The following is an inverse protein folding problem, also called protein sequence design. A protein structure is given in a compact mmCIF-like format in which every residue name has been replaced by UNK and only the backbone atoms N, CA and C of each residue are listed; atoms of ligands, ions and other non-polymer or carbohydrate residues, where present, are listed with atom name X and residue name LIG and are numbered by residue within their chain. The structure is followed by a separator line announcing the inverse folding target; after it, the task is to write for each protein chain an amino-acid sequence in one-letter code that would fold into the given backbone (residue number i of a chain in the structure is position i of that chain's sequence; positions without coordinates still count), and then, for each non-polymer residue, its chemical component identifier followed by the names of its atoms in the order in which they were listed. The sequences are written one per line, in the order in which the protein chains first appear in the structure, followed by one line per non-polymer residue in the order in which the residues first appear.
data_IF_496687497836
#
_entry.id   IF_496687497836
#
_cell.length_a   1.000
_cell.length_b   1.000
_cell.length_c   1.000
_cell.angle_alpha   90.00
_cell.angle_beta   90.00
_cell.angle_gamma   90.00
#
_symmetry.space_group_name_H-M   'P 1'
#
loop_
_entity.id
_entity.type
_entity.pdbx_description
1 polymer ?
#
# COMPACT_ATOMS: atom_id res chain seq x y z
N UNK A 1 43.10 -48.71 22.37
CA UNK A 1 43.47 -47.94 20.55
C UNK A 1 42.79 -47.93 19.90
N UNK A 2 42.86 -46.78 18.91
CA UNK A 2 42.73 -46.37 17.51
C UNK A 2 41.36 -46.24 17.43
N UNK A 3 41.09 -44.43 17.35
CA UNK A 3 40.34 -43.87 16.25
C UNK A 3 40.58 -44.49 14.60
N UNK A 4 39.78 -44.33 13.79
CA UNK A 4 39.35 -43.01 13.23
C UNK A 4 37.84 -42.62 12.83
N UNK A 5 37.75 -42.20 11.54
CA UNK A 5 37.65 -40.70 11.05
C UNK A 5 36.41 -39.93 10.97
N UNK A 6 37.12 -38.79 10.38
CA UNK A 6 35.91 -37.33 10.40
C UNK A 6 35.79 -37.39 8.98
N UNK A 7 34.93 -36.92 8.25
CA UNK A 7 34.49 -36.66 6.89
C UNK A 7 33.76 -35.40 6.85
N UNK A 8 34.45 -34.09 7.22
CA UNK A 8 33.22 -33.02 6.93
C UNK A 8 33.79 -32.04 5.46
N UNK A 9 32.64 -31.70 4.58
CA UNK A 9 33.03 -31.26 3.32
C UNK A 9 32.69 -30.00 3.08
N UNK A 10 34.31 -29.41 3.18
CA UNK A 10 34.58 -27.67 2.78
C UNK A 10 34.57 -27.67 1.17
N UNK A 11 34.10 -26.91 0.20
CA UNK A 11 34.72 -26.35 -0.85
C UNK A 11 34.37 -25.41 -1.31
N UNK A 12 35.47 -23.78 -0.74
CA UNK A 12 36.34 -23.39 -1.22
C UNK A 12 35.84 -22.94 -3.01
N UNK A 13 36.90 -21.44 -2.62
CA UNK A 13 36.78 -20.56 -4.11
C UNK A 13 37.28 -19.38 -3.71
N UNK A 14 38.49 -19.69 -4.35
CA UNK A 14 39.41 -18.20 -4.87
C UNK A 14 39.65 -18.05 -6.04
N UNK A 15 40.42 -16.95 -6.61
CA UNK A 15 41.71 -15.69 -5.84
C UNK A 15 41.71 -14.51 -6.97
N UNK A 16 41.99 -13.49 -5.99
CA UNK A 16 41.82 -12.13 -6.17
C UNK A 16 43.11 -11.65 -7.61
N UNK A 17 42.66 -10.08 -8.29
CA UNK A 17 43.95 -9.73 -9.16
C UNK A 17 43.99 -10.31 -10.59
N UNK A 18 44.32 -9.31 -11.36
CA UNK A 18 45.46 -8.07 -11.32
C UNK A 18 45.15 -6.85 -11.72
N UNK A 19 45.67 -5.73 -11.80
CA UNK A 19 45.40 -4.05 -12.10
C UNK A 19 46.03 -4.15 -13.27
N UNK A 20 45.69 -3.41 -14.24
CA UNK A 20 46.28 -2.42 -15.06
C UNK A 20 45.40 -0.84 -15.47
N UNK A 21 46.66 0.36 -15.79
CA UNK A 21 46.32 1.75 -15.71
C UNK A 21 46.64 2.15 -17.25
N UNK A 22 45.92 3.15 -17.68
CA UNK A 22 46.54 4.16 -19.20
C UNK A 22 47.86 4.45 -18.89
N UNK A 23 48.12 4.68 -20.17
CA UNK A 23 49.21 5.40 -21.17
C UNK A 23 49.06 5.63 -22.10
N UNK A 24 49.38 6.59 -22.94
CA UNK A 24 49.25 6.94 -24.20
C UNK A 24 49.63 8.33 -24.56
N UNK A 25 51.06 7.70 -24.76
CA UNK A 25 52.27 9.22 -25.18
C UNK A 25 52.20 8.29 -26.66
N UNK A 26 53.14 9.12 -28.09
CA UNK A 26 53.03 10.52 -27.83
C UNK A 26 53.24 10.48 -29.75
N UNK A 27 53.01 12.02 -30.56
CA UNK A 27 54.13 12.22 -31.04
C UNK A 27 54.27 13.72 -31.38
N UNK A 28 55.10 14.24 -31.18
CA UNK A 28 55.34 16.19 -31.65
C UNK A 28 55.93 16.10 -33.06
N UNK A 29 55.71 16.62 -33.30
CA UNK A 29 56.53 17.13 -34.71
C UNK A 29 57.50 18.29 -34.77
N UNK A 30 58.72 18.28 -34.37
CA UNK A 30 59.70 19.14 -34.28
C UNK A 30 59.98 20.20 -35.28
N UNK A 31 60.28 20.97 -34.60
CA UNK A 31 60.23 22.03 -36.11
C UNK A 31 61.25 22.08 -36.76
N UNK A 32 61.27 22.51 -38.11
CA UNK A 32 62.31 22.63 -39.30
C UNK A 32 62.68 24.47 -39.50
N UNK A 33 64.00 24.59 -39.16
CA UNK A 33 64.45 26.28 -39.65
C UNK A 33 64.35 26.31 -41.07
N UNK A 34 63.41 26.82 -41.47
CA UNK A 34 63.46 27.87 -43.32
C UNK A 34 63.27 29.15 -43.28
N UNK A 35 64.61 29.40 -43.57
CA UNK A 35 64.39 31.55 -44.00
C UNK A 35 64.16 31.63 -45.11
N UNK A 36 63.18 32.20 -46.01
CA UNK A 36 63.41 33.49 -47.17
C UNK A 36 62.04 33.81 -47.10
N UNK A 37 62.42 35.49 -47.24
CA UNK A 37 60.56 36.11 -46.98
C UNK A 37 60.24 35.94 -48.44
N UNK A 38 58.87 35.43 -48.83
CA UNK A 38 58.06 36.38 -50.38
C UNK A 38 56.84 36.36 -50.03
N UNK A 39 56.45 38.06 -50.24
CA UNK A 39 55.27 38.58 -49.95
C UNK A 39 53.93 37.63 -50.40
N UNK A 40 52.50 37.42 -49.79
CA UNK A 40 51.60 37.07 -49.85
C UNK A 40 50.70 37.98 -49.21
N UNK A 41 49.88 38.65 -50.02
CA UNK A 41 48.69 39.30 -49.16
C UNK A 41 46.95 38.73 -49.45
N UNK A 42 46.90 38.60 -48.22
CA UNK A 42 45.21 37.88 -48.07
C UNK A 42 44.70 39.17 -48.08
N UNK A 43 43.47 38.96 -48.63
CA UNK A 43 42.10 40.47 -48.61
C UNK A 43 41.52 39.67 -47.41
N UNK A 44 41.39 39.99 -46.26
CA UNK A 44 40.96 39.52 -45.29
C UNK A 44 39.24 40.36 -45.35
N UNK A 45 38.35 39.49 -45.66
CA UNK A 45 36.74 39.61 -45.86
C UNK A 45 36.31 39.74 -44.34
N UNK A 46 35.67 41.11 -44.11
CA UNK A 46 35.14 41.55 -42.95
C UNK A 46 33.71 40.56 -42.68
N UNK A 47 34.11 39.39 -42.02
CA UNK A 47 32.65 38.40 -41.60
C UNK A 47 32.89 39.08 -40.06
N UNK A 48 31.45 39.67 -40.30
CA UNK A 48 30.86 39.87 -39.19
C UNK A 48 30.19 39.00 -38.38
N UNK A 49 30.79 37.99 -37.87
CA UNK A 49 30.31 37.37 -36.74
C UNK A 49 29.68 37.58 -35.91
N UNK A 50 27.76 38.04 -36.10
CA UNK A 50 27.23 37.70 -35.01
C UNK A 50 26.46 37.07 -34.76
N UNK A 51 27.03 36.09 -34.10
CA UNK A 51 26.51 35.01 -33.47
C UNK A 51 25.52 35.53 -32.38
N UNK A 52 24.33 36.16 -32.99
CA UNK A 52 23.15 36.82 -31.62
C UNK A 52 23.14 35.78 -31.51
N UNK A 53 23.47 35.31 -29.71
CA UNK A 53 22.48 34.11 -29.06
C UNK A 53 21.47 34.73 -28.59
N UNK A 54 20.13 34.46 -29.29
CA UNK A 54 19.28 34.43 -29.06
C UNK A 54 18.68 34.06 -28.00
N UNK A 55 18.83 34.95 -26.75
CA UNK A 55 18.30 34.61 -25.45
C UNK A 55 16.76 34.76 -25.50
N UNK A 56 15.84 33.59 -26.41
CA UNK A 56 14.48 34.02 -26.22
C UNK A 56 14.22 33.78 -24.53
N UNK A 57 13.52 34.51 -23.98
CA UNK A 57 12.75 34.79 -22.94
C UNK A 57 11.42 34.65 -23.57
N UNK A 58 10.97 33.44 -22.29
CA UNK A 58 9.77 32.99 -21.71
C UNK A 58 8.86 33.69 -21.93
N UNK A 59 7.64 34.20 -22.56
CA UNK A 59 6.21 35.27 -22.62
C UNK A 59 6.12 35.00 -21.54
N UNK A 60 5.02 35.91 -20.74
CA UNK A 60 3.99 35.48 -19.81
C UNK A 60 2.82 34.72 -20.42
N UNK A 61 2.53 34.48 -21.43
CA UNK A 61 1.30 33.96 -21.88
C UNK A 61 1.70 32.22 -22.31
N UNK A 62 3.38 32.24 -21.88
CA UNK A 62 3.70 30.68 -21.92
C UNK A 62 4.07 29.88 -21.01
N UNK A 63 4.22 30.69 -19.30
CA UNK A 63 4.45 30.55 -18.14
C UNK A 63 2.44 30.24 -18.02
N UNK A 64 1.23 31.27 -18.65
CA UNK A 64 0.20 31.23 -18.12
C UNK A 64 0.05 29.62 -18.80
N UNK A 65 0.04 29.37 -19.75
CA UNK A 65 -0.62 28.17 -20.42
C UNK A 65 -0.11 27.29 -19.82
N UNK A 66 1.04 27.33 -19.50
CA UNK A 66 2.15 25.78 -18.26
C UNK A 66 1.43 25.91 -16.78
N UNK A 67 0.87 27.20 -16.75
CA UNK A 67 0.17 26.94 -15.32
C UNK A 67 -1.29 26.30 -15.40
N UNK A 68 -1.94 26.81 -16.46
CA UNK A 68 -3.11 26.24 -16.95
C UNK A 68 -3.39 24.76 -17.07
N UNK A 69 -2.37 24.45 -18.00
CA UNK A 69 -2.46 22.83 -17.88
C UNK A 69 -1.98 22.12 -17.04
N UNK A 70 -1.22 22.42 -16.08
CA UNK A 70 -0.72 21.91 -14.87
C UNK A 70 -1.93 21.80 -13.83
N UNK A 71 -2.55 23.05 -13.90
CA UNK A 71 -3.83 22.67 -12.96
C UNK A 71 -5.02 22.00 -13.42
N UNK A 72 -5.04 22.05 -14.69
CA UNK A 72 -6.25 21.36 -15.22
C UNK A 72 -5.84 19.37 -14.98
N UNK A 73 -4.49 19.54 -15.14
CA UNK A 73 -4.08 17.86 -14.88
C UNK A 73 -3.72 17.60 -13.51
N UNK A 74 -3.61 18.25 -12.63
CA UNK A 74 -3.91 18.51 -10.90
C UNK A 74 -5.43 17.93 -10.97
N UNK A 75 -6.29 18.94 -11.44
CA UNK A 75 -7.35 18.62 -11.08
C UNK A 75 -8.17 17.28 -11.62
N UNK A 76 -8.20 17.17 -12.88
CA UNK A 76 -8.35 15.89 -13.51
C UNK A 76 -7.75 14.65 -12.37
N UNK A 77 -6.40 14.47 -12.00
CA UNK A 77 -5.47 13.59 -11.34
C UNK A 77 -6.89 13.58 -9.79
N UNK A 78 -6.59 14.22 -9.38
CA UNK A 78 -7.30 14.82 -8.56
C UNK A 78 -9.35 14.05 -8.26
N UNK A 79 -10.37 14.37 -9.11
CA UNK A 79 -11.10 13.53 -9.82
C UNK A 79 -11.24 11.83 -9.80
N UNK A 80 -9.76 11.43 -10.55
CA UNK A 80 -9.89 10.61 -11.42
C UNK A 80 -9.37 9.15 -9.57
N UNK A 81 -8.50 9.98 -8.97
CA UNK A 81 -8.02 8.96 -7.32
C UNK A 81 -9.49 8.99 -6.44
N UNK A 82 -10.17 10.14 -6.66
CA UNK A 82 -11.41 10.14 -5.63
C UNK A 82 -12.75 9.43 -6.12
N UNK A 83 -12.91 9.12 -7.74
CA UNK A 83 -13.53 8.24 -7.84
C UNK A 83 -13.74 6.69 -8.12
N UNK A 84 -12.00 6.53 -8.75
CA UNK A 84 -11.79 4.63 -8.64
C UNK A 84 -10.90 4.34 -7.43
N UNK A 85 -10.42 5.49 -6.73
CA UNK A 85 -9.93 4.97 -5.36
C UNK A 85 -10.93 4.83 -4.23
N UNK A 86 -11.93 5.04 -4.76
CA UNK A 86 -12.67 4.87 -3.16
C UNK A 86 -13.57 3.33 -2.96
N UNK A 87 -13.96 3.20 -5.08
CA UNK A 87 -14.23 1.77 -4.44
C UNK A 87 -13.46 0.94 -4.27
N UNK A 88 -12.14 0.80 -4.74
CA UNK A 88 -11.26 -0.35 -4.79
C UNK A 88 -10.67 -0.31 -2.83
N UNK A 89 -10.97 0.55 -2.31
CA UNK A 89 -10.99 1.00 -0.60
C UNK A 89 -12.73 -0.03 -0.17
N UNK A 90 -13.21 0.28 -0.58
CA UNK A 90 -14.51 -0.61 -0.11
C UNK A 90 -14.08 -2.04 -0.03
N UNK A 91 -13.74 -2.58 -1.11
CA UNK A 91 -13.99 -3.90 -1.82
C UNK A 91 -12.46 -4.42 -1.02
N UNK A 92 -11.34 -3.72 -0.95
CA UNK A 92 -10.27 -4.15 -0.09
C UNK A 92 -10.40 -4.42 1.57
N UNK A 93 -11.02 -3.33 2.26
CA UNK A 93 -11.57 -3.54 3.79
C UNK A 93 -12.91 -4.51 3.53
N UNK A 94 -13.18 -5.13 2.83
CA UNK A 94 -14.51 -6.15 2.74
C UNK A 94 -13.62 -7.18 2.61
N UNK A 95 -12.84 -7.44 1.47
CA UNK A 95 -11.71 -8.43 1.72
C UNK A 95 -11.45 -9.00 2.23
N UNK A 96 -10.79 -7.83 3.24
CA UNK A 96 -10.06 -8.18 4.81
C UNK A 96 -11.05 -8.58 5.77
N UNK A 97 -12.27 -7.61 5.90
CA UNK A 97 -12.81 -7.89 6.87
C UNK A 97 -13.44 -9.66 6.51
N UNK A 98 -13.72 -10.30 5.60
CA UNK A 98 -14.06 -11.68 5.03
C UNK A 98 -12.62 -12.14 5.89
N UNK A 99 -11.53 -11.97 5.02
CA UNK A 99 -10.62 -12.77 5.53
C UNK A 99 -10.16 -12.71 6.78
N UNK A 100 -10.17 -11.97 7.93
CA UNK A 100 -10.23 -11.84 9.22
C UNK A 100 -10.90 -12.73 9.94
N UNK A 101 -12.34 -12.85 9.43
CA UNK A 101 -13.39 -13.77 9.71
C UNK A 101 -12.97 -14.82 9.87
N UNK A 102 -13.00 -15.61 8.75
CA UNK A 102 -12.37 -16.82 8.16
C UNK A 102 -11.12 -17.14 9.22
N UNK A 103 -10.21 -16.24 9.54
CA UNK A 103 -9.03 -16.52 10.22
C UNK A 103 -9.27 -16.54 11.70
N UNK A 104 -9.77 -15.97 12.02
CA UNK A 104 -10.52 -15.49 13.48
C UNK A 104 -11.50 -17.18 14.26
N UNK A 105 -12.17 -17.49 12.53
CA UNK A 105 -12.53 -18.90 12.68
C UNK A 105 -11.74 -20.09 12.45
N UNK A 106 -10.98 -19.92 12.10
CA UNK A 106 -10.13 -21.21 11.72
C UNK A 106 -9.00 -20.95 13.11
N UNK A 107 -8.89 -19.79 14.21
CA UNK A 107 -7.93 -20.09 15.45
C UNK A 107 -9.23 -20.43 16.52
N UNK A 108 -10.40 -20.05 16.35
CA UNK A 108 -11.81 -20.58 17.41
C UNK A 108 -11.35 -22.03 17.60
N UNK A 109 -11.32 -22.92 16.09
CA UNK A 109 -11.06 -24.41 16.39
C UNK A 109 -9.85 -24.66 16.97
N UNK A 110 -8.74 -23.90 16.43
CA UNK A 110 -7.72 -25.03 16.80
C UNK A 110 -7.22 -24.86 17.91
N UNK A 111 -7.53 -23.35 18.75
CA UNK A 111 -7.46 -23.25 19.90
C UNK A 111 -8.30 -23.35 20.78
N UNK A 112 -9.16 -23.99 20.63
CA UNK A 112 -10.12 -24.42 21.70
C UNK A 112 -10.53 -23.47 22.10
N UNK A 113 -10.93 -22.06 21.73
CA UNK A 113 -11.53 -20.77 23.02
C UNK A 113 -12.24 -20.18 21.80
N UNK A 114 -13.21 -19.59 22.19
CA UNK A 114 -14.24 -17.81 21.64
C UNK A 114 -13.30 -16.80 21.49
N UNK A 115 -13.79 -16.51 20.61
CA UNK A 115 -13.43 -14.82 19.95
C UNK A 115 -14.77 -14.54 19.61
N UNK A 116 -14.99 -13.26 19.94
CA UNK A 116 -16.06 -12.24 19.38
C UNK A 116 -15.17 -11.12 18.74
N UNK A 117 -16.13 -10.40 18.07
CA UNK A 117 -16.02 -9.18 16.81
C UNK A 117 -16.98 -7.58 18.20
N UNK A 118 -15.68 -7.38 18.11
CA UNK A 118 -16.84 -5.76 18.32
C UNK A 118 -16.79 -4.49 17.33
N UNK A 119 -18.23 -4.38 16.78
CA UNK A 119 -17.78 -3.11 15.43
C UNK A 119 -18.40 -2.03 16.49
N UNK A 120 -17.80 -0.58 15.74
CA UNK A 120 -17.99 0.12 16.44
C UNK A 120 -18.37 1.15 14.86
N UNK A 121 -18.81 2.33 15.25
CA UNK A 121 -19.15 3.43 14.35
C UNK A 121 -17.90 3.72 13.13
N UNK A 122 -17.10 3.86 13.47
CA UNK A 122 -15.54 4.01 12.92
C UNK A 122 -15.35 2.68 12.41
N UNK A 123 -14.96 1.59 13.11
CA UNK A 123 -13.98 0.50 12.91
C UNK A 123 -14.44 -1.12 13.68
N UNK A 124 -13.89 -2.11 13.55
CA UNK A 124 -13.94 -3.43 14.71
C UNK A 124 -12.70 -3.71 15.17
N UNK A 125 -13.40 -4.44 16.27
CA UNK A 125 -11.83 -5.16 17.11
C UNK A 125 -12.51 -6.33 17.55
N UNK A 126 -10.89 -7.31 17.07
CA UNK A 126 -11.30 -8.64 17.45
C UNK A 126 -10.97 -8.93 19.07
N UNK A 127 -12.16 -9.78 19.63
CA UNK A 127 -12.13 -9.86 21.31
C UNK A 127 -11.67 -11.57 21.58
N UNK A 128 -11.23 -11.52 22.87
CA UNK A 128 -11.25 -12.66 23.32
C UNK A 128 -11.70 -13.03 25.14
N UNK A 129 -12.38 -14.02 25.20
CA UNK A 129 -12.87 -13.89 26.49
C UNK A 129 -11.97 -14.39 27.66
N UNK A 130 -11.00 -13.29 28.70
CA UNK A 130 -10.02 -13.65 29.71
C UNK A 130 -10.79 -14.39 30.71
N UNK A 131 -11.03 -15.97 30.79
CA UNK A 131 -11.71 -16.19 32.05
C UNK A 131 -11.06 -16.20 33.31
N UNK A 132 -10.19 -15.55 33.69
CA UNK A 132 -9.17 -15.50 34.90
C UNK A 132 -9.66 -13.83 35.67
N UNK A 133 -10.14 -13.57 34.58
CA UNK A 133 -10.63 -11.85 35.22
C UNK A 133 -11.91 -11.51 34.68
N UNK A 134 -12.67 -12.61 33.63
CA UNK A 134 -14.28 -12.77 33.62
C UNK A 134 -14.39 -11.13 32.69
N UNK A 135 -13.79 -10.77 31.72
CA UNK A 135 -13.53 -9.92 30.81
C UNK A 135 -13.08 -10.04 29.16
N UNK A 136 -14.06 -9.32 28.35
CA UNK A 136 -13.32 -9.43 26.97
C UNK A 136 -12.61 -8.38 26.49
N UNK A 137 -11.22 -8.93 25.80
CA UNK A 137 -10.34 -7.93 26.30
C UNK A 137 -9.59 -7.94 24.36
N UNK A 138 -9.17 -7.20 23.70
CA UNK A 138 -8.50 -7.41 22.71
C UNK A 138 -7.53 -8.68 22.63
N UNK A 139 -6.77 -9.43 21.46
CA UNK A 139 -6.44 -10.94 21.34
C UNK A 139 -4.77 -10.33 21.05
N UNK A 140 -4.10 -10.52 22.51
CA UNK A 140 -2.81 -9.94 22.59
C UNK A 140 -2.04 -10.45 21.88
N UNK A 141 -2.14 -11.63 21.77
CA UNK A 141 -0.97 -12.80 20.96
C UNK A 141 -0.87 -13.11 19.80
N UNK A 142 -2.13 -12.05 18.97
CA UNK A 142 -2.08 -12.35 17.77
C UNK A 142 -2.27 -11.13 16.84
N UNK A 143 -1.37 -10.48 16.01
CA UNK A 143 -1.24 -9.36 14.98
C UNK A 143 -2.25 -9.10 13.86
N UNK A 144 -2.82 -10.29 13.65
CA UNK A 144 -3.95 -9.57 12.82
C UNK A 144 -5.16 -9.30 12.82
N UNK A 145 -5.27 -9.84 14.65
CA UNK A 145 -6.79 -9.46 14.79
C UNK A 145 -6.96 -7.99 15.67
N UNK A 146 -5.75 -7.38 15.23
CA UNK A 146 -5.72 -5.94 16.42
C UNK A 146 -6.99 -4.97 16.00
N UNK A 147 -7.23 -4.16 16.73
CA UNK A 147 -8.56 -3.28 16.60
C UNK A 147 -8.19 -2.73 15.32
N UNK A 148 -8.82 -2.46 14.04
CA UNK A 148 -8.74 -1.40 12.98
C UNK A 148 -10.15 -0.22 13.17
N UNK A 149 -9.39 0.82 12.48
CA UNK A 149 -10.69 1.77 11.99
C UNK A 149 -10.61 1.78 10.51
N UNK A 150 -11.94 1.59 10.03
CA UNK A 150 -12.47 2.13 8.93
C UNK A 150 -11.65 3.15 8.37
N UNK A 151 -11.46 2.95 6.89
CA UNK A 151 -10.89 4.16 5.83
C UNK A 151 -12.22 5.34 5.70
N UNK A 152 -11.30 6.57 5.82
CA UNK A 152 -12.62 7.89 5.66
C UNK A 152 -13.39 7.55 4.27
N UNK A 153 -15.25 8.01 5.40
CA UNK A 153 -15.99 7.45 4.15
C UNK A 153 -16.30 6.89 3.67
N UNK A 154 -16.06 5.62 4.85
CA UNK A 154 -16.80 4.64 5.17
C UNK A 154 -17.17 3.77 6.26
N UNK A 155 -18.49 3.25 6.47
CA UNK A 155 -19.58 3.51 7.64
C UNK A 155 -20.10 1.62 7.54
N UNK A 156 -19.94 1.08 9.01
CA UNK A 156 -20.52 -0.16 8.70
C UNK A 156 -22.29 -0.09 9.59
N UNK A 157 -22.84 -1.17 9.25
CA UNK A 157 -23.82 -1.37 9.48
C UNK A 157 -24.05 -2.57 9.90
N UNK A 158 -24.08 -3.02 11.38
CA UNK A 158 -24.64 -4.45 11.92
C UNK A 158 -25.65 -4.73 11.98
N UNK A 159 -26.09 -5.84 11.36
CA UNK A 159 -27.63 -6.97 11.92
C UNK A 159 -26.82 -8.32 12.69
N UNK A 160 -27.55 -8.30 13.39
CA UNK A 160 -27.20 -9.86 14.44
C UNK A 160 -28.78 -10.21 14.41
N UNK A 161 -28.63 -11.31 14.63
CA UNK A 161 -30.29 -12.28 14.29
C UNK A 161 -31.17 -11.72 13.97
N UNK A 162 -31.23 -10.86 12.46
CA UNK A 162 -31.85 -10.34 11.87
C UNK A 162 -32.37 -8.91 12.55
N UNK A 163 -31.76 -8.59 13.49
CA UNK A 163 -32.13 -6.73 14.19
C UNK A 163 -31.19 -6.21 13.72
N UNK A 164 -30.79 -5.11 13.75
CA UNK A 164 -30.24 -4.03 13.59
C UNK A 164 -29.08 -3.63 14.77
N UNK A 165 -28.21 -3.56 14.92
CA UNK A 165 -27.34 -3.33 16.07
C UNK A 165 -26.99 -2.10 15.98
N UNK A 166 -27.73 -0.82 17.14
CA UNK A 166 -26.97 0.06 17.31
C UNK A 166 -25.08 0.09 17.65
N UNK A 167 -24.03 0.53 16.69
CA UNK A 167 -23.23 0.66 16.98
C UNK A 167 -22.47 1.82 17.94
N UNK A 168 -21.86 1.55 19.15
CA UNK A 168 -21.53 2.71 20.12
C UNK A 168 -19.84 2.01 20.46
N UNK A 169 -18.69 3.27 20.95
CA UNK A 169 -17.43 3.09 21.00
C UNK A 169 -17.51 2.77 22.55
N UNK A 170 -17.38 1.67 23.00
CA UNK A 170 -16.62 1.42 24.27
C UNK A 170 -16.42 2.25 25.07
N UNK A 171 -16.48 2.93 26.48
CA UNK A 171 -15.57 4.15 27.07
C UNK A 171 -14.37 3.89 27.59
N UNK A 172 -14.80 1.71 28.31
CA UNK A 172 -13.95 1.71 29.23
C UNK A 172 -12.79 0.36 28.75
N UNK A 173 -12.04 -0.63 28.78
CA UNK A 173 -12.13 -1.50 28.48
C UNK A 173 -12.69 -2.38 29.05
N UNK A 174 -13.09 -2.43 30.19
CA UNK A 174 -14.09 -3.93 30.54
C UNK A 174 -15.66 -3.32 30.14
N UNK A 175 -16.16 -1.89 29.09
CA UNK A 175 -17.72 -1.78 28.83
C UNK A 175 -16.95 -3.14 27.31
N UNK A 176 -16.04 -3.26 26.59
CA UNK A 176 -16.12 -4.65 25.77
C UNK A 176 -17.31 -5.47 25.75
N UNK A 177 -18.13 -5.48 24.95
CA UNK A 177 -19.45 -6.62 24.75
C UNK A 177 -19.08 -6.98 23.05
N UNK A 178 -18.65 -7.81 22.59
CA UNK A 178 -19.08 -8.12 21.38
C UNK A 178 -19.80 -8.42 20.94
N UNK A 179 -20.15 -8.02 19.47
CA UNK A 179 -21.99 -8.54 19.00
C UNK A 179 -22.24 -9.18 18.54
N UNK A 180 -20.90 -10.24 17.94
CA UNK A 180 -20.89 -11.33 17.27
C UNK A 180 -19.95 -11.84 17.61
N UNK A 181 -20.35 -13.50 17.97
CA UNK A 181 -19.24 -14.37 18.79
C UNK A 181 -18.78 -15.38 17.49
N UNK A 182 -17.73 -16.46 18.01
CA UNK A 182 -17.15 -17.09 16.92
C UNK A 182 -16.81 -17.81 17.75
N UNK A 183 -17.68 -19.10 17.97
CA UNK A 183 -17.23 -19.77 18.91
C UNK A 183 -16.10 -21.40 18.85
N UNK A 184 -15.85 -22.52 19.70
CA UNK A 184 -14.57 -22.79 19.64
C UNK A 184 -14.85 -24.01 18.73
N UNK A 185 -16.16 -23.96 18.13
CA UNK A 185 -16.49 -25.00 17.25
C UNK A 185 -16.60 -24.94 15.64
N UNK A 186 -16.00 -23.38 15.65
CA UNK A 186 -16.03 -23.10 14.37
C UNK A 186 -17.67 -22.11 13.87
N UNK A 187 -18.63 -22.40 14.95
CA UNK A 187 -19.47 -21.51 14.33
C UNK A 187 -20.02 -20.06 14.91
N UNK A 188 -20.45 -19.37 13.94
CA UNK A 188 -20.22 -17.87 14.69
C UNK A 188 -22.02 -17.82 14.68
N UNK A 189 -21.90 -16.71 15.55
CA UNK A 189 -23.62 -16.16 15.64
C UNK A 189 -24.02 -15.20 14.51
N UNK A 190 -25.47 -15.37 13.82
CA UNK A 190 -25.92 -15.30 12.63
C UNK A 190 -25.88 -13.83 12.97
N UNK A 191 -25.17 -13.37 11.58
CA UNK A 191 -24.80 -11.78 11.24
C UNK A 191 -24.80 -11.26 9.96
N UNK A 192 -25.38 -10.13 9.09
CA UNK A 192 -24.82 -9.05 8.38
C UNK A 192 -23.70 -8.31 8.53
N UNK A 193 -22.75 -8.05 8.30
CA UNK A 193 -22.19 -6.71 8.71
C UNK A 193 -22.27 -6.03 6.94
N UNK A 194 -22.62 -4.79 6.98
CA UNK A 194 -22.62 -4.27 5.41
C UNK A 194 -21.81 -3.16 5.57
N UNK A 195 -20.48 -2.75 5.28
CA UNK A 195 -19.89 -2.15 4.72
C UNK A 195 -20.69 -1.09 3.79
N UNK A 196 -20.46 0.35 4.02
CA UNK A 196 -21.01 0.83 2.90
C UNK A 196 -20.26 2.55 3.18
N UNK A 197 -20.35 3.29 1.86
CA UNK A 197 -19.73 4.50 1.56
C UNK A 197 -20.54 5.71 1.86
N UNK A 198 -19.79 6.30 2.80
CA UNK A 198 -20.92 7.79 2.97
C UNK A 198 -21.23 8.10 1.83
N UNK A 199 -22.80 8.71 1.93
CA UNK A 199 -23.73 9.22 0.89
C UNK A 199 -24.83 7.78 0.23
N UNK A 200 -24.03 6.16 0.72
CA UNK A 200 -25.14 5.40 0.83
C UNK A 200 -24.91 4.76 -0.62
N UNK A 201 -24.45 5.04 -2.13
CA UNK A 201 -24.65 4.85 -3.16
C UNK A 201 -24.07 3.38 -3.43
N UNK A 202 -23.27 2.88 -2.48
CA UNK A 202 -22.10 1.56 -2.97
C UNK A 202 -22.15 0.88 -1.43
N UNK A 203 -22.40 -0.38 -1.15
CA UNK A 203 -22.25 -1.65 0.03
C UNK A 203 -21.84 -2.55 -0.71
N UNK A 204 -21.08 -3.45 0.68
CA UNK A 204 -20.50 -4.89 0.49
C UNK A 204 -21.45 -5.55 1.64
N UNK A 205 -21.64 -6.52 1.62
CA UNK A 205 -22.48 -7.61 3.28
C UNK A 205 -21.55 -8.51 3.56
N UNK A 206 -20.49 -8.55 4.26
CA UNK A 206 -20.02 -9.76 4.81
C UNK A 206 -21.09 -10.63 5.82
N UNK A 207 -21.81 -11.66 5.83
CA UNK A 207 -22.72 -12.52 5.59
C UNK A 207 -22.48 -14.03 6.09
N UNK A 208 -23.39 -15.00 6.42
CA UNK A 208 -22.81 -16.42 6.85
C UNK A 208 -23.84 -17.02 5.59
N UNK A 209 -22.97 -17.99 5.09
CA UNK A 209 -24.36 -19.19 4.25
C UNK A 209 -25.32 -19.86 4.96
N UNK A 210 -25.93 -20.67 4.54
CA UNK A 210 -26.51 -21.48 5.24
C UNK A 210 -25.85 -22.82 5.71
N UNK A 211 -24.32 -22.89 5.49
CA UNK A 211 -23.47 -23.83 6.32
C UNK A 211 -22.71 -23.31 7.33
N UNK A 212 -23.19 -22.12 7.49
CA UNK A 212 -22.60 -20.62 8.62
C UNK A 212 -21.06 -20.34 8.28
N UNK A 213 -20.37 -20.62 6.87
CA UNK A 213 -19.57 -20.30 6.34
C UNK A 213 -19.52 -18.88 5.91
N UNK A 214 -18.69 -18.10 6.71
CA UNK A 214 -18.63 -16.90 5.94
C UNK A 214 -18.72 -16.48 4.55
N UNK A 215 -19.48 -15.41 4.44
CA UNK A 215 -19.38 -15.31 2.99
C UNK A 215 -19.77 -14.05 2.51
N UNK A 216 -18.68 -13.20 1.50
CA UNK A 216 -19.34 -12.40 1.03
C UNK A 216 -19.87 -12.06 -0.52
N UNK A 217 -20.81 -11.04 -0.14
CA UNK A 217 -22.10 -10.83 -0.60
C UNK A 217 -21.29 -9.72 -2.12
N UNK A 218 -22.00 -10.11 -3.40
CA UNK A 218 -21.53 -8.73 -4.23
C UNK A 218 -21.49 -7.72 -4.15
N UNK A 219 -20.39 -6.58 -4.37
CA UNK A 219 -21.10 -4.77 -4.41
C UNK A 219 -22.36 -4.51 -4.57
N UNK A 220 -23.38 -4.11 -3.96
CA UNK A 220 -24.66 -3.68 -4.02
C UNK A 220 -24.49 -1.95 -4.85
N UNK A 221 -25.03 -1.50 -6.19
CA UNK A 221 -25.28 0.08 -5.56
C UNK A 221 -26.93 -0.10 -5.51
N UNK A 222 -26.95 0.71 -4.54
CA UNK A 222 -28.46 1.61 -4.18
C UNK A 222 -28.89 2.39 -5.39
N UNK A 223 -29.92 2.27 -6.07
CA UNK A 223 -30.10 3.26 -7.03
C UNK A 223 -31.04 4.36 -5.98
N UNK A 224 -30.68 5.70 -6.19
CA UNK A 224 -31.44 7.01 -5.34
C UNK A 224 -33.03 6.83 -6.02
#
# INVERSE_FOLDING_TARGET
MSTPARTARRMTCTRSAPTASRAARASTPTSATGISPTSFRPTMRRECARAGADSAGFTLIEIMVVVVIIGVVAALMVLSFTLTGRDRELEKESDRLFALFTYAREQAELQTREYGVLFQDDGYEFLTYDVRRAIWRGVPDDEALVARRLPDGLGVKLTVEARPVVLTRPKDARDKTPQVMIFSNGDLTSFAATLEREGGLRSVTVTQDDQGQVIEQPMVESKP
#
